data_IF_071981584284
#
_entry.id   IF_071981584284
#
_cell.length_a   1.000
_cell.length_b   1.000
_cell.length_c   1.000
_cell.angle_alpha   90.00
_cell.angle_beta   90.00
_cell.angle_gamma   90.00
#
_symmetry.space_group_name_H-M   'P 1'
#
loop_
_entity.id
_entity.type
_entity.pdbx_description
1 polymer ?
#
# COMPACT_ATOMS: atom_id res chain seq x y z
N UNK A 1 -41.87 32.31 41.18
CA UNK A 1 -41.47 32.87 39.49
C UNK A 1 -39.99 32.10 39.37
N UNK A 2 -40.04 31.00 38.27
CA UNK A 2 -38.95 30.32 37.98
C UNK A 2 -37.93 30.17 37.79
N UNK A 3 -37.15 29.41 38.21
CA UNK A 3 -35.44 29.28 38.82
C UNK A 3 -35.02 28.23 37.28
N UNK A 4 -34.13 27.90 37.33
CA UNK A 4 -34.00 27.01 36.75
C UNK A 4 -34.21 26.43 35.12
N UNK A 5 -34.08 26.95 33.89
CA UNK A 5 -34.58 26.13 32.81
C UNK A 5 -33.70 26.45 31.32
N UNK A 6 -32.30 26.47 31.53
CA UNK A 6 -31.32 26.96 30.41
C UNK A 6 -30.64 25.69 30.35
N UNK A 7 -30.49 24.24 31.07
CA UNK A 7 -29.55 23.49 31.03
C UNK A 7 -29.55 22.08 30.55
N UNK A 8 -30.83 22.02 30.21
CA UNK A 8 -31.74 20.49 29.77
C UNK A 8 -31.98 20.44 27.91
N UNK A 9 -31.52 21.89 27.35
CA UNK A 9 -31.35 21.25 25.67
C UNK A 9 -30.45 21.08 25.48
N UNK A 10 -29.08 21.54 25.99
CA UNK A 10 -27.75 21.26 25.81
C UNK A 10 -27.42 19.63 26.20
N UNK A 11 -28.54 18.95 26.39
CA UNK A 11 -27.91 16.99 26.43
C UNK A 11 -28.93 16.60 25.59
N UNK A 12 -29.51 17.37 24.68
CA UNK A 12 -30.23 16.88 23.39
C UNK A 12 -29.50 17.47 22.32
N UNK A 13 -28.82 18.40 22.18
CA UNK A 13 -28.28 18.48 21.03
C UNK A 13 -26.90 18.73 20.35
N UNK A 14 -26.04 18.44 21.82
CA UNK A 14 -24.35 17.55 21.36
C UNK A 14 -24.51 16.91 21.72
N UNK A 15 -25.67 15.17 20.53
CA UNK A 15 -24.90 14.93 19.65
C UNK A 15 -24.31 15.13 18.79
N UNK A 16 -23.05 15.63 19.01
CA UNK A 16 -22.30 16.32 17.70
C UNK A 16 -21.82 15.11 17.27
N UNK A 17 -22.61 14.64 15.99
CA UNK A 17 -22.08 13.99 14.95
C UNK A 17 -20.40 14.14 15.26
N UNK A 18 -19.68 13.32 15.60
CA UNK A 18 -18.54 13.42 15.95
C UNK A 18 -17.87 13.28 14.36
N UNK A 19 -18.28 13.81 13.27
CA UNK A 19 -17.57 13.87 11.58
C UNK A 19 -16.08 13.86 11.86
N UNK A 20 -15.35 13.40 12.65
CA UNK A 20 -14.32 12.72 12.16
C UNK A 20 -13.97 10.92 11.90
N UNK A 21 -14.07 10.64 10.53
CA UNK A 21 -13.95 9.25 9.79
C UNK A 21 -12.50 8.74 11.47
N UNK A 22 -13.19 7.73 11.80
CA UNK A 22 -11.93 7.00 12.41
C UNK A 22 -10.91 6.87 12.11
N UNK A 23 -10.09 6.87 12.91
CA UNK A 23 -8.62 6.85 12.22
C UNK A 23 -8.27 5.89 11.67
N UNK A 24 -7.48 5.77 10.19
CA UNK A 24 -7.29 4.92 9.26
C UNK A 24 -6.38 3.58 9.61
N UNK A 25 -5.81 3.58 10.82
CA UNK A 25 -5.07 2.25 11.38
C UNK A 25 -6.31 1.44 12.37
N UNK A 26 -7.56 1.76 12.62
CA UNK A 26 -8.29 0.93 13.20
C UNK A 26 -9.33 0.15 11.89
N UNK A 27 -8.82 0.34 10.71
CA UNK A 27 -9.36 -0.34 9.55
C UNK A 27 -8.72 -1.20 9.01
N UNK A 28 -6.98 -1.51 9.42
CA UNK A 28 -6.30 -2.49 9.21
C UNK A 28 -6.26 -3.40 10.62
N UNK A 29 -6.33 -4.83 9.98
CA UNK A 29 -6.70 -6.16 11.15
C UNK A 29 -5.03 -5.46 12.33
N UNK A 30 -5.54 -5.64 13.65
CA UNK A 30 -4.71 -5.51 14.52
C UNK A 30 -3.34 -6.58 14.67
N UNK A 31 -2.34 -5.97 14.53
CA UNK A 31 -1.03 -6.68 14.32
C UNK A 31 -0.78 -7.50 15.87
N UNK A 32 -1.65 -7.33 16.48
CA UNK A 32 -1.23 -7.89 18.07
C UNK A 32 -0.10 -7.17 18.95
N UNK A 33 0.45 -6.41 18.40
CA UNK A 33 1.18 -5.09 19.16
C UNK A 33 0.44 -4.08 19.86
N UNK A 34 1.31 -4.25 21.42
CA UNK A 34 0.36 -2.41 21.81
C UNK A 34 1.30 -1.29 21.64
N UNK A 35 0.56 -0.14 21.76
CA UNK A 35 1.17 1.05 21.44
C UNK A 35 2.43 1.37 22.31
N UNK A 36 2.77 0.94 23.53
CA UNK A 36 3.42 0.62 24.35
C UNK A 36 4.81 -0.15 23.99
N UNK A 37 4.29 -1.27 23.38
CA UNK A 37 5.31 -1.76 22.33
C UNK A 37 6.46 -1.18 21.00
N UNK A 38 5.08 -0.81 20.59
CA UNK A 38 6.22 0.28 19.28
C UNK A 38 6.86 1.23 20.15
N UNK A 39 6.62 2.20 21.25
CA UNK A 39 7.44 3.04 21.78
C UNK A 39 8.95 3.00 22.47
N UNK A 40 8.73 1.09 22.86
CA UNK A 40 10.48 0.71 23.51
C UNK A 40 11.37 0.21 22.54
N UNK A 41 10.59 0.56 20.82
CA UNK A 41 11.69 -0.14 20.06
C UNK A 41 11.38 -0.64 19.30
N UNK A 42 10.21 -1.96 19.36
CA UNK A 42 9.53 -2.63 18.22
C UNK A 42 9.35 -2.52 16.67
N UNK A 43 9.44 -0.87 16.16
CA UNK A 43 9.66 -0.47 15.51
C UNK A 43 11.01 -0.61 14.40
N UNK A 44 12.06 -0.68 14.98
CA UNK A 44 13.29 -1.25 14.49
C UNK A 44 12.85 -2.95 13.69
N UNK A 45 12.47 -3.77 14.49
CA UNK A 45 12.34 -5.16 14.00
C UNK A 45 11.15 -4.96 12.93
N UNK A 46 10.06 -4.25 12.82
CA UNK A 46 9.30 -4.18 11.13
C UNK A 46 10.27 -3.33 10.41
N UNK A 47 11.47 -2.52 10.83
CA UNK A 47 12.29 -1.98 9.41
C UNK A 47 13.13 -2.90 9.18
N UNK A 48 13.90 -3.83 9.77
CA UNK A 48 14.72 -4.62 9.83
C UNK A 48 14.16 -6.34 8.81
N UNK A 49 12.92 -6.39 9.25
CA UNK A 49 12.17 -7.33 8.36
C UNK A 49 11.58 -6.89 6.83
N UNK A 50 11.26 -5.73 7.25
CA UNK A 50 10.79 -4.94 6.03
C UNK A 50 12.07 -4.98 4.77
N UNK A 51 13.14 -4.72 5.50
CA UNK A 51 14.18 -4.32 4.62
C UNK A 51 15.00 -5.77 3.86
N UNK A 52 15.18 -7.16 5.15
CA UNK A 52 15.49 -8.25 4.70
C UNK A 52 14.23 -9.02 3.47
N UNK A 53 12.61 -8.80 3.90
CA UNK A 53 12.12 -9.20 2.63
C UNK A 53 12.03 -8.04 1.36
N UNK A 54 12.45 -7.23 1.71
CA UNK A 54 12.60 -6.07 -0.36
C UNK A 54 13.81 -6.91 -0.39
N UNK A 55 15.39 -7.21 0.29
CA UNK A 55 16.11 -8.00 -0.60
C UNK A 55 16.37 -9.31 -1.12
N UNK A 56 15.21 -10.24 -0.37
CA UNK A 56 15.35 -11.36 -0.76
C UNK A 56 13.99 -11.20 -2.15
N UNK A 57 13.22 -10.60 -1.92
CA UNK A 57 12.77 -10.30 -3.46
C UNK A 57 13.34 -9.57 -4.36
N UNK A 58 14.34 -8.86 -4.31
CA UNK A 58 15.10 -8.73 -5.04
C UNK A 58 15.71 -9.52 -5.60
N UNK A 59 16.85 -10.37 -4.93
CA UNK A 59 17.54 -11.75 -5.31
C UNK A 59 16.50 -12.35 -5.69
N UNK A 60 15.33 -12.90 -5.50
CA UNK A 60 14.84 -13.66 -6.33
C UNK A 60 13.86 -13.61 -7.57
N UNK A 61 13.94 -12.27 -7.72
CA UNK A 61 13.84 -11.44 -8.97
C UNK A 61 15.26 -11.70 -9.54
N UNK A 62 16.54 -11.22 -9.40
CA UNK A 62 17.20 -11.22 -10.50
C UNK A 62 18.14 -12.55 -10.84
N UNK A 63 17.51 -13.66 -9.81
CA UNK A 63 18.66 -14.83 -9.98
C UNK A 63 17.55 -15.53 -10.43
N UNK A 64 16.39 -15.94 -10.16
CA UNK A 64 15.77 -16.77 -10.61
C UNK A 64 14.28 -16.56 -11.51
N UNK A 65 13.59 -15.51 -11.15
CA UNK A 65 12.38 -14.66 -12.11
C UNK A 65 13.07 -14.72 -14.00
N UNK A 66 14.34 -13.71 -13.59
CA UNK A 66 14.72 -13.31 -14.77
C UNK A 66 14.95 -14.26 -16.11
N UNK A 67 15.70 -15.47 -15.62
CA UNK A 67 15.90 -16.67 -16.47
C UNK A 67 15.20 -17.30 -16.51
N UNK A 68 13.78 -17.37 -15.90
CA UNK A 68 12.63 -18.11 -15.97
C UNK A 68 11.92 -17.65 -17.30
N UNK A 69 12.04 -15.93 -17.22
CA UNK A 69 11.44 -15.55 -18.82
C UNK A 69 12.22 -15.68 -19.58
N UNK A 70 13.49 -16.13 -19.68
CA UNK A 70 14.33 -16.37 -21.23
C UNK A 70 13.99 -17.50 -21.53
N UNK A 71 14.22 -18.51 -20.61
CA UNK A 71 13.37 -20.27 -21.18
C UNK A 71 12.21 -20.31 -21.76
N UNK A 72 11.38 -19.38 -20.95
CA UNK A 72 9.95 -19.08 -21.32
C UNK A 72 10.03 -18.78 -23.04
N UNK A 73 10.96 -17.30 -23.02
CA UNK A 73 10.95 -16.80 -24.68
C UNK A 73 11.60 -17.76 -25.37
N UNK A 74 12.36 -18.63 -25.00
CA UNK A 74 12.49 -19.93 -26.10
C UNK A 74 12.10 -21.18 -26.47
N UNK A 75 11.38 -21.15 -25.14
CA UNK A 75 10.14 -22.13 -25.63
C UNK A 75 8.88 -21.66 -26.44
N UNK A 76 8.33 -20.45 -26.17
CA UNK A 76 7.35 -19.84 -27.19
C UNK A 76 7.99 -19.66 -28.60
N UNK A 77 9.26 -19.65 -29.18
CA UNK A 77 9.76 -19.25 -30.38
C UNK A 77 9.38 -17.30 -30.20
N UNK A 78 9.07 -17.00 -29.15
CA UNK A 78 9.28 -15.63 -29.54
C UNK A 78 10.59 -14.56 -29.10
N UNK A 79 10.39 -13.15 -29.74
CA UNK A 79 11.51 -12.21 -29.42
C UNK A 79 11.69 -11.91 -28.38
N UNK A 80 12.54 -12.87 -27.50
CA UNK A 80 13.44 -12.20 -26.19
C UNK A 80 13.11 -11.16 -25.83
N UNK A 81 13.21 -9.93 -26.55
CA UNK A 81 12.86 -8.93 -26.34
C UNK A 81 11.79 -8.25 -25.79
N UNK A 82 10.95 -8.80 -26.66
CA UNK A 82 9.36 -8.40 -26.59
C UNK A 82 8.52 -8.97 -25.29
N UNK A 83 8.69 -10.23 -25.74
CA UNK A 83 7.82 -11.04 -24.27
C UNK A 83 8.54 -10.69 -23.31
N UNK A 84 10.34 -10.75 -23.09
CA UNK A 84 11.01 -10.28 -21.87
C UNK A 84 10.31 -9.27 -21.38
N UNK A 85 10.30 -7.68 -22.25
CA UNK A 85 9.48 -6.16 -21.88
C UNK A 85 8.54 -6.67 -21.28
N UNK A 86 7.16 -7.32 -21.53
CA UNK A 86 6.06 -7.52 -21.31
C UNK A 86 6.29 -7.91 -19.88
N UNK A 87 6.87 -9.16 -19.86
CA UNK A 87 6.87 -9.80 -18.55
C UNK A 87 7.45 -9.30 -17.07
N UNK A 88 8.78 -8.56 -17.78
CA UNK A 88 9.05 -7.72 -16.59
C UNK A 88 7.97 -6.61 -16.53
N UNK A 89 7.20 -5.87 -17.12
CA UNK A 89 6.31 -4.92 -16.95
C UNK A 89 5.23 -5.28 -15.75
N UNK A 90 4.70 -6.51 -16.27
CA UNK A 90 3.79 -7.31 -15.38
C UNK A 90 4.04 -7.19 -14.38
N UNK A 91 5.21 -8.09 -13.79
CA UNK A 91 5.75 -9.09 -13.12
C UNK A 91 6.14 -7.12 -11.84
N UNK A 92 7.11 -6.11 -12.47
CA UNK A 92 6.83 -5.22 -11.63
C UNK A 92 5.49 -4.74 -11.32
N UNK A 93 4.65 -4.39 -12.05
CA UNK A 93 3.28 -4.13 -11.48
C UNK A 93 2.53 -4.83 -10.29
N UNK A 94 2.69 -6.14 -9.83
CA UNK A 94 2.31 -7.27 -9.73
C UNK A 94 2.29 -7.39 -8.04
N UNK A 95 3.85 -6.83 -7.42
CA UNK A 95 3.20 -6.44 -6.25
C UNK A 95 1.86 -5.54 -5.58
N UNK A 96 2.22 -4.58 -6.70
CA UNK A 96 1.34 -2.83 -6.65
C UNK A 96 -0.09 -3.88 -6.59
N UNK A 97 -0.91 -4.21 -7.86
CA UNK A 97 -1.99 -4.88 -7.39
C UNK A 97 -2.49 -5.83 -6.27
N UNK A 98 -1.57 -6.49 -6.16
CA UNK A 98 -1.52 -7.25 -4.79
C UNK A 98 -1.84 -6.70 -3.26
N UNK A 99 -1.29 -5.55 -3.18
CA UNK A 99 -1.12 -4.85 -2.22
C UNK A 99 -2.86 -4.11 -2.34
N UNK A 100 -3.00 -3.48 -3.59
CA UNK A 100 -4.35 -3.06 -3.46
C UNK A 100 -5.44 -3.66 -3.84
N UNK A 101 -5.14 -4.98 -4.18
CA UNK A 101 -6.55 -5.89 -3.84
C UNK A 101 -6.96 -6.17 -2.41
N UNK A 102 -5.52 -6.61 -1.80
CA UNK A 102 -5.36 -6.51 -0.23
C UNK A 102 -6.29 -5.54 0.56
N UNK A 103 -5.61 -4.13 0.15
CA UNK A 103 -5.79 -3.01 0.69
C UNK A 103 -7.97 -2.83 0.68
N UNK A 104 -8.01 -3.09 -0.62
CA UNK A 104 -9.65 -2.89 -1.24
C UNK A 104 -10.55 -4.36 -0.26
N UNK A 105 -10.27 -5.46 -0.41
CA UNK A 105 -10.50 -6.49 0.34
C UNK A 105 -10.40 -6.22 2.21
N UNK A 106 -9.64 -6.08 2.40
CA UNK A 106 -9.41 -6.01 3.86
C UNK A 106 -10.05 -4.72 4.79
N UNK A 107 -9.86 -3.52 4.20
CA UNK A 107 -10.50 -2.42 4.49
C UNK A 107 -11.85 -2.16 3.76
N UNK A 108 -12.50 -1.75 5.13
CA UNK A 108 -14.26 -1.77 4.63
C UNK A 108 -14.68 0.13 4.55
N UNK A 109 -14.10 0.82 4.60
CA UNK A 109 -14.07 2.02 4.27
C UNK A 109 -13.28 2.93 3.23
N UNK A 110 -13.53 4.00 3.16
CA UNK A 110 -13.00 5.44 2.08
C UNK A 110 -11.62 5.08 1.73
N UNK A 111 -11.06 4.43 2.75
CA UNK A 111 -9.41 4.76 2.99
C UNK A 111 -8.79 3.35 2.13
N UNK A 112 -9.53 2.61 1.41
CA UNK A 112 -8.88 1.61 0.66
C UNK A 112 -8.75 2.06 -0.95
N UNK A 113 -10.16 2.74 -1.21
CA UNK A 113 -9.82 2.86 -2.25
C UNK A 113 -8.90 4.47 -2.43
N UNK A 114 -9.19 4.76 -1.96
CA UNK A 114 -8.03 6.11 -1.36
C UNK A 114 -6.58 5.49 -2.03
N UNK A 115 -6.20 4.82 -1.33
CA UNK A 115 -4.97 4.33 -1.18
C UNK A 115 -4.83 3.42 -2.97
N UNK A 116 -5.57 2.87 -3.29
CA UNK A 116 -5.66 2.41 -4.70
C UNK A 116 -5.36 3.07 -5.64
N UNK A 117 -6.25 4.16 -5.26
CA UNK A 117 -6.12 4.79 -6.41
C UNK A 117 -4.44 6.25 -6.39
N UNK A 118 -4.47 6.17 -5.45
CA UNK A 118 -3.49 7.47 -5.57
C UNK A 118 -2.23 6.67 -5.69
N UNK A 119 -1.81 4.74 -5.57
CA UNK A 119 -0.58 4.46 -5.65
C UNK A 119 -0.95 3.92 -7.27
N UNK A 120 -2.17 3.83 -8.12
CA UNK A 120 -2.23 3.97 -9.60
C UNK A 120 -1.81 5.42 -9.99
N UNK A 121 -2.28 6.67 -9.42
CA UNK A 121 -2.12 7.64 -10.13
C UNK A 121 -0.21 7.86 -9.72
N UNK A 122 0.05 7.60 -9.00
CA UNK A 122 1.76 8.13 -8.25
C UNK A 122 2.35 6.92 -9.70
N UNK A 123 1.47 5.45 -9.52
CA UNK A 123 2.65 4.75 -10.96
C UNK A 123 2.95 5.29 -12.13
N UNK A 124 1.60 5.94 -12.79
CA UNK A 124 1.36 6.43 -14.25
C UNK A 124 2.14 8.04 -14.17
N UNK A 125 2.04 8.74 -13.18
CA UNK A 125 2.89 9.77 -13.07
C UNK A 125 4.25 10.32 -12.56
N UNK A 126 4.65 9.40 -11.86
CA UNK A 126 5.91 9.74 -10.82
C UNK A 126 7.24 8.61 -11.72
N UNK A 127 6.67 7.72 -12.24
CA UNK A 127 7.79 6.05 -12.65
C UNK A 127 7.85 7.14 -14.00
N UNK A 128 6.99 7.13 -14.84
CA UNK A 128 7.74 7.79 -16.40
C UNK A 128 8.43 9.16 -16.32
N UNK A 129 8.16 9.91 -15.06
CA UNK A 129 8.56 11.42 -14.81
C UNK A 129 9.73 10.90 -14.53
N UNK A 130 10.10 10.17 -13.11
CA UNK A 130 11.68 9.81 -12.77
C UNK A 130 12.45 9.42 -14.01
N UNK A 131 12.19 8.46 -14.87
CA UNK A 131 12.43 7.95 -15.92
C UNK A 131 13.00 9.14 -16.68
N UNK A 132 12.30 9.70 -17.48
CA UNK A 132 12.25 10.99 -18.14
C UNK A 132 13.73 12.05 -17.46
N UNK A 133 13.34 12.41 -16.12
CA UNK A 133 14.47 13.53 -15.63
C UNK A 133 15.65 12.55 -15.29
N UNK A 134 15.83 11.37 -15.34
CA UNK A 134 17.34 10.50 -15.60
C UNK A 134 17.73 10.35 -16.92
N UNK A 135 16.89 9.78 -17.64
CA UNK A 135 17.30 9.56 -19.51
C UNK A 135 17.85 10.76 -20.08
N UNK A 136 17.86 12.57 -19.59
CA UNK A 136 17.79 13.93 -19.89
C UNK A 136 18.95 14.08 -18.84
N UNK A 137 19.56 13.69 -18.46
CA UNK A 137 20.95 13.76 -17.58
C UNK A 137 21.81 12.98 -18.18
#
# INVERSE_FOLDING_TARGET
>A
RKSGSGRQLLSAVVEEEINCTPAAINEFPSDGFTREQRQHGWVLIHIILACYCFTLLAIVCDDFFVPAIRKFCDRLHLSEDVAGATFMAIASSSPELFINSVGTFITEGDLGVGTVVGSAVFNILAVPACCGLVANM
#
